data_IF_123015101462
#
_entry.id   IF_123015101462
#
_cell.length_a   1.000
_cell.length_b   1.000
_cell.length_c   1.000
_cell.angle_alpha   90.00
_cell.angle_beta   90.00
_cell.angle_gamma   90.00
#
_symmetry.space_group_name_H-M   'P 1'
#
loop_
_entity.id
_entity.type
_entity.pdbx_description
1 polymer ?
#
# COMPACT_ATOMS: atom_id res chain seq x y z
N UNK A 1 -27.45 -39.84 51.72
CA UNK A 1 -27.30 -39.79 50.40
C UNK A 1 -28.19 -38.69 50.75
N UNK A 2 -27.90 -37.31 50.88
CA UNK A 2 -28.39 -36.03 50.79
C UNK A 2 -28.89 -35.71 49.22
N UNK A 3 -29.80 -35.24 48.65
CA UNK A 3 -30.06 -34.86 47.18
C UNK A 3 -29.87 -33.35 47.79
N UNK A 4 -28.82 -32.52 46.34
CA UNK A 4 -28.21 -31.21 46.47
C UNK A 4 -29.27 -30.44 45.99
N UNK A 5 -30.00 -29.02 46.50
CA UNK A 5 -30.76 -28.50 45.95
C UNK A 5 -30.16 -27.98 44.38
N UNK A 6 -30.91 -27.63 43.79
CA UNK A 6 -30.91 -27.02 42.68
C UNK A 6 -30.76 -25.62 42.83
N UNK A 7 -28.92 -24.84 42.69
CA UNK A 7 -28.55 -23.34 42.46
C UNK A 7 -29.94 -22.32 42.26
N UNK A 8 -30.23 -21.65 42.66
CA UNK A 8 -30.80 -20.51 42.32
C UNK A 8 -29.96 -19.56 41.09
N UNK A 9 -30.44 -19.78 39.78
CA UNK A 9 -29.54 -18.49 39.21
C UNK A 9 -30.50 -17.53 39.23
N UNK A 10 -29.93 -16.63 40.01
CA UNK A 10 -30.43 -14.79 40.52
C UNK A 10 -31.48 -14.48 39.41
N UNK A 11 -32.33 -14.76 39.22
CA UNK A 11 -32.79 -13.34 38.02
C UNK A 11 -32.68 -12.18 38.33
N UNK A 12 -31.65 -12.14 37.59
CA UNK A 12 -31.10 -10.12 37.76
C UNK A 12 -32.24 -9.32 37.83
N UNK A 13 -33.44 -9.22 37.34
CA UNK A 13 -34.71 -8.75 37.00
C UNK A 13 -35.95 -9.36 37.55
N UNK A 14 -37.15 -8.33 38.08
CA UNK A 14 -37.48 -9.30 39.02
C UNK A 14 -39.08 -8.53 38.04
N UNK A 15 -39.26 -7.73 37.15
CA UNK A 15 -40.35 -7.09 36.44
C UNK A 15 -40.32 -7.34 34.85
N UNK A 16 -41.16 -6.79 34.29
CA UNK A 16 -40.89 -6.86 33.07
C UNK A 16 -40.22 -5.73 32.13
N UNK A 17 -39.39 -5.41 31.30
CA UNK A 17 -38.39 -3.92 31.12
C UNK A 17 -38.55 -4.93 29.65
N UNK A 18 -39.05 -2.86 29.31
CA UNK A 18 -39.25 -2.89 27.85
C UNK A 18 -37.70 -1.81 27.53
N UNK A 19 -37.16 -1.80 26.19
CA UNK A 19 -36.23 -1.24 26.19
C UNK A 19 -36.48 -0.65 24.67
N UNK A 20 -36.58 0.57 24.32
CA UNK A 20 -36.57 1.26 22.89
C UNK A 20 -35.61 1.75 22.57
N UNK A 21 -34.36 2.02 21.24
CA UNK A 21 -33.94 2.68 21.20
C UNK A 21 -34.40 4.15 20.04
N UNK A 22 -34.04 4.77 20.65
CA UNK A 22 -34.15 6.54 19.32
C UNK A 22 -32.74 6.53 18.92
N UNK A 23 -32.55 5.77 17.09
CA UNK A 23 -31.35 6.49 16.76
C UNK A 23 -31.11 7.98 16.38
N UNK A 24 -32.83 8.77 16.06
CA UNK A 24 -32.52 10.02 15.79
C UNK A 24 -31.67 10.97 16.58
N UNK A 25 -31.49 10.32 18.04
CA UNK A 25 -31.56 11.04 18.86
C UNK A 25 -29.87 10.42 20.01
N UNK A 26 -29.83 9.13 19.07
CA UNK A 26 -29.14 8.17 19.88
C UNK A 26 -28.77 8.01 21.58
N UNK A 27 -30.65 7.67 21.70
CA UNK A 27 -30.96 7.74 23.22
C UNK A 27 -31.58 6.27 23.43
N UNK A 28 -31.54 5.81 24.44
CA UNK A 28 -32.54 4.71 25.16
C UNK A 28 -33.53 5.19 26.05
N UNK A 29 -34.71 4.29 25.34
CA UNK A 29 -35.62 4.57 26.58
C UNK A 29 -35.99 3.16 27.43
N UNK A 30 -36.00 3.14 28.72
CA UNK A 30 -35.98 1.95 29.50
C UNK A 30 -37.20 2.32 30.08
N UNK A 31 -37.78 1.56 30.47
CA UNK A 31 -39.22 1.35 31.19
C UNK A 31 -38.98 0.12 31.88
N UNK A 32 -38.76 0.12 33.35
CA UNK A 32 -38.56 -0.99 34.16
C UNK A 32 -38.40 -0.30 35.78
N UNK A 33 -38.96 -1.87 36.61
CA UNK A 33 -38.93 -1.64 38.01
C UNK A 33 -37.68 -0.68 38.26
N UNK A 34 -37.70 0.01 39.34
CA UNK A 34 -36.68 0.43 40.47
C UNK A 34 -35.10 0.03 40.26
N UNK A 35 -35.17 -1.16 40.97
CA UNK A 35 -34.49 -2.47 41.20
C UNK A 35 -33.86 -2.59 39.49
N UNK A 36 -34.17 -2.90 39.30
CA UNK A 36 -34.28 -3.58 37.73
C UNK A 36 -33.47 -2.02 36.63
N UNK A 37 -33.85 -1.25 36.96
CA UNK A 37 -33.12 0.31 36.41
C UNK A 37 -32.01 0.50 36.70
N UNK A 38 -31.89 0.46 38.18
CA UNK A 38 -30.44 0.41 38.72
C UNK A 38 -29.48 -0.23 38.22
N UNK A 39 -29.61 -1.86 38.39
CA UNK A 39 -29.23 -2.67 37.54
C UNK A 39 -28.86 -2.22 35.91
N UNK A 40 -29.90 -1.93 34.94
CA UNK A 40 -29.09 -1.29 33.38
C UNK A 40 -28.84 -0.47 33.84
N UNK A 41 -28.28 0.67 34.69
CA UNK A 41 -27.56 1.94 34.48
C UNK A 41 -26.20 1.32 34.81
N UNK A 42 -25.67 0.22 35.57
CA UNK A 42 -25.07 -0.17 36.35
C UNK A 42 -24.07 -0.90 35.07
N UNK A 43 -24.95 -1.26 34.11
CA UNK A 43 -24.81 -1.73 33.01
C UNK A 43 -24.03 -1.31 31.64
N UNK A 44 -25.14 -0.17 31.28
CA UNK A 44 -24.42 0.55 30.56
C UNK A 44 -23.41 0.94 30.65
N UNK A 45 -22.96 1.68 32.02
CA UNK A 45 -21.87 2.78 32.32
C UNK A 45 -20.78 1.93 31.94
N UNK A 46 -21.00 0.63 32.31
CA UNK A 46 -19.66 -0.21 31.85
C UNK A 46 -19.56 -0.67 30.47
N UNK A 47 -20.80 -0.49 29.42
CA UNK A 47 -20.06 -0.91 28.04
C UNK A 47 -20.59 0.22 27.69
N UNK A 48 -20.66 1.41 27.56
CA UNK A 48 -21.21 2.81 27.30
C UNK A 48 -19.20 3.60 27.39
N UNK A 49 -18.35 2.75 27.13
CA UNK A 49 -16.84 3.46 26.95
C UNK A 49 -16.23 3.44 25.44
N UNK A 50 -15.25 4.50 25.38
CA UNK A 50 -14.86 5.09 24.27
C UNK A 50 -14.34 3.61 23.84
N UNK A 51 -14.19 3.37 22.51
CA UNK A 51 -13.55 2.37 21.90
C UNK A 51 -12.00 2.83 21.29
N UNK A 52 -11.72 1.60 21.63
CA UNK A 52 -10.03 1.72 21.26
C UNK A 52 -10.14 2.08 20.06
N UNK A 53 -8.93 2.82 19.52
CA UNK A 53 -8.78 2.34 17.70
C UNK A 53 -7.44 1.71 17.68
N UNK A 54 -7.10 1.11 16.33
CA UNK A 54 -5.35 0.47 15.77
C UNK A 54 -5.28 0.99 14.53
N UNK A 55 -4.57 2.00 14.70
CA UNK A 55 -3.80 1.96 13.33
C UNK A 55 -2.51 1.06 12.41
N UNK A 56 -2.91 0.39 11.80
CA UNK A 56 -2.38 -1.04 11.24
C UNK A 56 -1.37 -0.71 9.87
N UNK A 57 0.16 -0.76 9.81
CA UNK A 57 0.57 -0.67 8.93
C UNK A 57 1.20 -2.10 8.32
N UNK A 58 1.46 -2.13 7.38
CA UNK A 58 1.43 -3.24 6.21
C UNK A 58 3.36 -2.60 5.32
N UNK A 59 3.91 -3.55 5.59
CA UNK A 59 4.97 -3.10 4.53
C UNK A 59 5.61 -4.46 3.64
N UNK A 60 5.17 -4.45 2.47
CA UNK A 60 5.43 -5.31 1.43
C UNK A 60 6.69 -4.77 0.35
N UNK A 61 7.83 -6.04 0.99
CA UNK A 61 9.45 -5.72 -0.01
C UNK A 61 9.32 -6.70 -0.96
N UNK A 62 9.51 -6.48 -2.47
CA UNK A 62 9.78 -7.23 -3.40
C UNK A 62 10.90 -6.62 -4.24
N UNK A 63 11.99 -8.35 -4.10
CA UNK A 63 12.91 -7.65 -5.04
C UNK A 63 13.13 -8.87 -6.24
N UNK A 64 13.01 -8.90 -7.47
CA UNK A 64 13.22 -9.56 -8.46
C UNK A 64 14.48 -9.04 -9.14
N UNK A 65 15.37 -10.06 -9.56
CA UNK A 65 16.65 -10.84 -10.33
C UNK A 65 16.23 -11.03 -11.37
N UNK A 66 16.31 -10.61 -12.90
CA UNK A 66 16.60 -11.81 -14.12
C UNK A 66 17.96 -11.19 -14.45
N UNK A 67 18.60 -12.59 -14.52
CA UNK A 67 20.04 -12.28 -15.24
C UNK A 67 19.85 -13.26 -16.23
N UNK A 68 20.21 -13.57 -17.31
CA UNK A 68 20.17 -14.30 -18.64
C UNK A 68 21.72 -13.84 -19.46
N UNK A 69 22.18 -14.69 -19.56
CA UNK A 69 23.50 -15.23 -19.94
C UNK A 69 23.00 -15.91 -21.11
N UNK A 70 23.39 -15.77 -22.31
CA UNK A 70 23.60 -16.13 -23.64
C UNK A 70 24.97 -15.93 -24.45
N UNK A 71 25.68 -17.52 -24.21
CA UNK A 71 27.31 -17.23 -25.15
C UNK A 71 27.00 -18.23 -25.79
N UNK A 72 27.03 -18.38 -27.08
CA UNK A 72 27.57 -19.68 -28.38
C UNK A 72 28.14 -19.14 -29.57
N UNK A 73 28.43 -20.03 -30.07
CA UNK A 73 29.08 -19.82 -31.78
C UNK A 73 28.37 -21.02 -32.50
N UNK A 74 28.08 -20.34 -33.73
CA UNK A 74 27.03 -21.37 -34.30
C UNK A 74 28.16 -21.07 -36.11
N UNK A 75 27.70 -22.24 -36.78
CA UNK A 75 28.82 -22.04 -38.11
C UNK A 75 27.69 -22.56 -39.23
N UNK A 76 28.11 -22.94 -40.17
CA UNK A 76 27.07 -23.61 -41.42
C UNK A 76 28.44 -23.61 -42.63
N UNK A 77 28.18 -24.53 -43.05
CA UNK A 77 28.83 -24.98 -44.71
C UNK A 77 27.72 -24.86 -45.55
N UNK A 78 28.04 -24.72 -47.20
CA UNK A 78 27.24 -24.81 -48.10
C UNK A 78 27.98 -25.19 -48.92
N UNK A 79 27.37 -26.51 -49.69
CA UNK A 79 28.39 -26.58 -50.97
C UNK A 79 27.29 -26.92 -51.80
N UNK A 80 27.50 -26.20 -53.67
CA UNK A 80 26.44 -27.31 -54.71
C UNK A 80 27.12 -28.45 -54.97
N UNK A 81 26.39 -29.39 -55.17
CA UNK A 81 26.24 -30.41 -55.74
C UNK A 81 25.66 -30.27 -57.11
N UNK A 82 26.57 -31.23 -57.99
CA UNK A 82 26.41 -31.11 -59.62
C UNK A 82 25.89 -32.21 -59.84
N UNK A 83 24.68 -32.70 -60.13
CA UNK A 83 24.07 -34.36 -60.80
C UNK A 83 23.20 -33.98 -61.77
N UNK A 84 23.43 -34.40 -62.71
CA UNK A 84 22.91 -34.37 -64.53
C UNK A 84 22.79 -32.63 -64.60
N UNK A 85 23.71 -32.51 -64.46
CA UNK A 85 23.76 -30.71 -64.90
C UNK A 85 22.76 -29.57 -64.49
N UNK A 86 22.02 -30.09 -63.32
CA UNK A 86 21.78 -29.43 -62.22
C UNK A 86 22.42 -29.68 -60.99
N UNK A 87 22.40 -28.27 -60.56
CA UNK A 87 23.26 -28.09 -59.07
C UNK A 87 22.02 -28.11 -58.49
N UNK A 88 22.33 -28.88 -56.94
CA UNK A 88 21.36 -28.45 -55.76
C UNK A 88 22.26 -28.19 -54.65
N UNK A 89 22.01 -27.02 -53.56
CA UNK A 89 22.24 -26.72 -52.45
C UNK A 89 22.42 -27.81 -51.55
N UNK A 90 23.73 -28.51 -51.32
CA UNK A 90 24.16 -28.90 -49.96
C UNK A 90 24.33 -28.10 -48.67
N UNK A 91 23.50 -27.69 -47.77
CA UNK A 91 23.85 -27.49 -46.48
C UNK A 91 23.73 -27.77 -45.11
N UNK A 92 24.88 -27.53 -44.00
CA UNK A 92 24.91 -28.47 -42.63
C UNK A 92 25.49 -27.19 -42.01
N UNK A 93 24.73 -27.33 -40.61
CA UNK A 93 24.90 -26.04 -39.82
C UNK A 93 24.37 -26.03 -38.42
N UNK A 94 24.21 -25.18 -37.34
CA UNK A 94 24.13 -25.03 -36.16
C UNK A 94 23.33 -23.51 -36.34
N UNK A 95 22.10 -23.61 -35.74
CA UNK A 95 21.19 -22.16 -35.44
C UNK A 95 21.76 -21.79 -34.18
N UNK A 96 21.88 -20.49 -34.00
CA UNK A 96 21.82 -19.96 -32.21
C UNK A 96 21.17 -19.02 -32.47
N UNK A 97 19.94 -19.28 -31.25
CA UNK A 97 18.48 -18.58 -30.47
C UNK A 97 17.97 -17.81 -32.01
N UNK A 98 17.65 -18.64 -32.84
CA UNK A 98 16.60 -18.24 -33.93
C UNK A 98 17.48 -17.22 -34.84
N UNK A 99 18.96 -17.29 -34.89
CA UNK A 99 19.77 -16.79 -36.19
C UNK A 99 19.76 -18.23 -36.92
N UNK A 100 19.50 -17.85 -38.28
CA UNK A 100 20.28 -18.76 -38.79
C UNK A 100 21.58 -18.44 -39.64
N UNK A 101 22.28 -19.10 -39.88
CA UNK A 101 24.15 -18.94 -40.14
C UNK A 101 23.73 -18.54 -41.54
N UNK A 102 23.19 -19.17 -41.78
CA UNK A 102 23.25 -19.13 -43.70
C UNK A 102 22.25 -18.11 -44.07
N UNK A 103 21.85 -16.89 -43.60
CA UNK A 103 21.19 -15.19 -44.12
C UNK A 103 22.02 -14.30 -42.47
N UNK A 104 22.96 -13.97 -43.08
CA UNK A 104 23.67 -12.49 -42.09
C UNK A 104 23.21 -11.27 -42.71
N UNK A 105 22.00 -11.04 -42.38
CA UNK A 105 21.53 -9.66 -43.05
C UNK A 105 21.64 -8.34 -42.01
N UNK A 106 22.33 -7.68 -41.82
CA UNK A 106 22.72 -6.37 -40.89
C UNK A 106 21.25 -6.04 -39.90
N UNK A 107 20.30 -6.12 -40.55
CA UNK A 107 19.26 -5.52 -40.07
C UNK A 107 18.79 -6.78 -39.27
N UNK A 108 18.89 -8.14 -38.95
CA UNK A 108 18.64 -9.62 -38.40
C UNK A 108 19.54 -9.57 -37.19
N UNK A 109 20.56 -9.07 -37.59
CA UNK A 109 21.73 -8.72 -36.20
C UNK A 109 21.44 -7.78 -35.14
N UNK A 110 21.02 -6.51 -36.12
CA UNK A 110 20.65 -5.34 -35.28
C UNK A 110 19.61 -5.69 -34.31
N UNK A 111 18.73 -6.90 -34.62
CA UNK A 111 17.55 -7.09 -33.60
C UNK A 111 17.68 -7.82 -32.53
N UNK A 112 18.94 -8.30 -32.55
CA UNK A 112 19.35 -9.57 -31.42
C UNK A 112 20.15 -9.18 -29.84
N UNK A 113 20.88 -7.75 -30.22
CA UNK A 113 21.23 -7.21 -28.89
C UNK A 113 22.57 -8.12 -28.06
N UNK A 114 23.30 -7.47 -27.87
CA UNK A 114 24.48 -8.23 -27.09
C UNK A 114 25.96 -7.90 -28.43
N UNK A 115 27.23 -8.41 -28.16
CA UNK A 115 28.12 -8.66 -29.05
C UNK A 115 28.27 -9.84 -29.87
N UNK A 116 27.64 -9.44 -31.18
CA UNK A 116 27.78 -10.57 -32.13
C UNK A 116 28.96 -10.18 -33.16
N UNK A 117 29.84 -11.32 -33.42
CA UNK A 117 30.36 -10.80 -34.49
C UNK A 117 30.61 -11.82 -35.59
N UNK A 118 30.16 -12.13 -36.72
CA UNK A 118 30.64 -13.32 -37.63
C UNK A 118 31.51 -12.83 -39.05
N UNK A 119 31.48 -14.05 -39.81
CA UNK A 119 32.18 -13.86 -40.89
C UNK A 119 31.74 -14.63 -41.97
N UNK A 120 31.36 -14.35 -43.42
CA UNK A 120 30.81 -15.36 -44.17
C UNK A 120 31.33 -15.32 -45.20
N UNK A 121 31.51 -16.64 -46.14
CA UNK A 121 31.96 -17.60 -47.48
C UNK A 121 31.57 -16.63 -48.51
N UNK A 122 31.77 -16.23 -49.84
CA UNK A 122 31.45 -15.87 -51.30
C UNK A 122 30.10 -16.90 -51.01
N UNK A 123 29.42 -16.23 -51.78
CA UNK A 123 27.84 -16.98 -52.18
C UNK A 123 28.12 -17.98 -52.71
N UNK A 124 27.60 -19.65 -52.49
CA UNK A 124 27.69 -20.40 -53.77
C UNK A 124 26.27 -20.16 -54.67
N UNK A 125 26.42 -20.52 -55.98
CA UNK A 125 25.21 -20.45 -56.96
C UNK A 125 25.31 -21.56 -56.81
N UNK A 126 23.62 -21.57 -56.19
CA UNK A 126 23.41 -23.32 -56.44
C UNK A 126 21.30 -23.33 -56.32
N UNK A 127 20.94 -22.77 -57.62
CA UNK A 127 19.81 -23.05 -58.23
C UNK A 127 18.70 -22.94 -57.70
N UNK A 128 17.33 -23.18 -58.40
CA UNK A 128 16.26 -22.37 -58.69
C UNK A 128 15.06 -23.80 -57.84
N UNK A 129 14.97 -23.36 -56.06
CA UNK A 129 14.29 -23.92 -55.53
C UNK A 129 12.64 -23.95 -56.25
N UNK A 130 12.03 -25.05 -56.92
CA UNK A 130 10.90 -24.85 -57.61
C UNK A 130 10.62 -24.41 -59.30
N UNK A 131 11.98 -24.12 -59.42
CA UNK A 131 11.99 -23.68 -60.92
C UNK A 131 11.70 -21.91 -60.85
N UNK A 132 11.18 -21.42 -59.87
CA UNK A 132 11.19 -19.72 -59.72
C UNK A 132 12.05 -19.01 -58.33
N UNK A 133 12.92 -19.66 -57.07
CA UNK A 133 13.04 -18.84 -56.62
C UNK A 133 14.48 -19.50 -56.43
N UNK A 134 15.72 -18.26 -56.48
CA UNK A 134 17.14 -18.42 -56.90
C UNK A 134 17.76 -18.72 -54.88
N UNK A 135 17.79 -19.72 -54.85
CA UNK A 135 18.52 -19.06 -53.37
C UNK A 135 19.86 -19.13 -53.06
N UNK A 136 20.56 -18.09 -52.86
CA UNK A 136 21.92 -17.51 -52.83
C UNK A 136 22.62 -17.91 -51.60
N UNK A 137 22.93 -19.23 -50.76
CA UNK A 137 23.88 -19.39 -49.78
C UNK A 137 25.51 -19.08 -49.84
N UNK A 138 25.84 -18.64 -48.62
CA UNK A 138 27.05 -19.03 -48.45
C UNK A 138 27.71 -19.84 -47.86
N UNK A 139 29.10 -20.03 -48.67
CA UNK A 139 30.07 -21.13 -48.82
C UNK A 139 30.48 -21.67 -47.35
N UNK A 140 30.41 -20.61 -46.71
CA UNK A 140 30.58 -20.74 -44.54
C UNK A 140 29.95 -19.97 -44.20
N UNK A 141 29.84 -19.84 -43.25
CA UNK A 141 29.48 -19.05 -41.97
C UNK A 141 29.94 -19.24 -40.38
N UNK A 142 30.18 -18.22 -39.65
CA UNK A 142 30.55 -18.11 -38.61
C UNK A 142 29.96 -17.03 -37.71
N UNK A 143 29.57 -17.25 -36.14
CA UNK A 143 28.81 -16.10 -35.47
C UNK A 143 28.97 -16.62 -34.32
N UNK A 144 29.66 -15.39 -33.59
CA UNK A 144 30.07 -15.68 -32.21
C UNK A 144 29.08 -13.97 -31.62
N UNK A 145 28.36 -15.17 -30.85
CA UNK A 145 27.26 -14.18 -29.16
C UNK A 145 27.79 -14.18 -28.45
N UNK A 146 28.02 -13.37 -27.51
CA UNK A 146 27.34 -12.95 -26.38
C UNK A 146 27.12 -12.07 -25.96
N UNK A 147 26.18 -12.70 -24.39
CA UNK A 147 25.14 -11.44 -24.04
C UNK A 147 24.83 -11.90 -22.97
N UNK A 148 24.93 -10.75 -21.56
CA UNK A 148 25.01 -10.95 -20.60
C UNK A 148 23.93 -9.32 -20.36
N UNK A 149 22.62 -10.17 -19.95
CA UNK A 149 21.61 -8.90 -19.25
C UNK A 149 21.23 -8.59 -18.10
N UNK A 150 21.15 -7.88 -17.35
CA UNK A 150 21.31 -8.22 -15.63
C UNK A 150 19.39 -6.69 -15.14
N UNK A 151 18.73 -7.48 -14.91
CA UNK A 151 17.80 -6.96 -14.51
C UNK A 151 17.16 -6.70 -13.19
N UNK A 152 17.20 -5.61 -12.08
CA UNK A 152 16.70 -5.76 -11.13
C UNK A 152 15.55 -4.75 -10.94
N UNK A 153 14.86 -5.49 -10.30
CA UNK A 153 13.54 -4.48 -9.39
C UNK A 153 13.36 -4.32 -8.41
N UNK A 154 12.98 -3.12 -7.18
CA UNK A 154 13.27 -3.16 -5.90
C UNK A 154 11.51 -2.54 -6.24
N UNK A 155 10.97 -3.25 -5.43
CA UNK A 155 9.27 -2.78 -5.23
C UNK A 155 9.01 -2.44 -3.70
N UNK A 156 8.55 -1.43 -2.86
CA UNK A 156 8.31 -0.83 -1.57
C UNK A 156 6.66 -0.27 -1.46
N UNK A 157 5.95 -1.62 -0.82
CA UNK A 157 4.80 -0.87 -0.84
C UNK A 157 3.97 -0.88 0.42
N UNK A 158 3.83 0.65 1.64
CA UNK A 158 3.39 0.73 2.39
C UNK A 158 1.99 1.18 3.06
N UNK A 159 0.83 0.47 2.78
CA UNK A 159 -0.91 0.36 2.38
C UNK A 159 -0.75 1.12 4.62
N UNK A 160 -1.57 2.03 5.13
CA UNK A 160 -1.90 2.09 6.13
C UNK A 160 -3.50 1.93 6.21
N UNK A 161 -4.21 1.90 7.15
CA UNK A 161 -5.24 2.15 7.36
C UNK A 161 -5.54 2.38 9.08
N UNK A 162 -6.62 2.76 9.61
CA UNK A 162 -6.94 3.53 11.00
C UNK A 162 -8.15 2.33 10.79
N UNK A 163 -8.76 1.49 11.68
CA UNK A 163 -10.10 1.45 12.20
C UNK A 163 -10.32 1.60 13.77
N UNK A 164 -11.74 0.87 14.17
CA UNK A 164 -12.20 0.75 15.69
C UNK A 164 -12.21 -0.62 15.94
N UNK A 165 -11.70 -0.72 17.20
CA UNK A 165 -11.89 -2.06 17.87
C UNK A 165 -13.20 -2.83 16.97
N UNK A 166 -13.46 -4.19 17.25
CA UNK A 166 -13.90 -5.00 16.19
C UNK A 166 -14.47 -4.87 14.59
N UNK A 167 -14.06 -3.30 14.00
CA UNK A 167 -14.68 -2.74 12.80
C UNK A 167 -13.93 -3.31 11.72
N UNK A 168 -14.71 -3.80 10.55
CA UNK A 168 -14.10 -3.76 9.29
C UNK A 168 -13.30 -2.43 9.34
N UNK A 169 -11.87 -2.46 8.44
CA UNK A 169 -11.84 -1.46 7.04
C UNK A 169 -10.82 -1.74 6.07
N UNK A 170 -11.35 -1.33 4.66
CA UNK A 170 -10.98 -1.62 3.27
C UNK A 170 -10.33 -0.60 3.01
N UNK A 171 -9.02 -0.57 2.45
CA UNK A 171 -8.40 0.69 1.33
C UNK A 171 -7.86 -0.56 0.13
N UNK A 172 -8.37 -0.02 -1.09
CA UNK A 172 -8.22 -0.20 -2.27
C UNK A 172 -8.11 0.73 -2.80
N UNK A 173 -6.44 0.63 -3.20
CA UNK A 173 -5.87 1.75 -4.12
C UNK A 173 -5.55 1.28 -5.72
N UNK A 174 -5.57 1.67 -6.42
CA UNK A 174 -5.25 0.95 -7.86
C UNK A 174 -5.86 1.98 -9.28
N UNK A 175 -5.84 1.07 -10.62
CA UNK A 175 -6.77 1.35 -11.83
C UNK A 175 -7.41 0.48 -12.49
N UNK A 176 -8.87 1.29 -12.65
CA UNK A 176 -9.46 0.00 -13.89
C UNK A 176 -8.66 0.20 -15.02
N UNK A 177 -8.64 -1.34 -15.46
CA UNK A 177 -7.98 -1.16 -16.95
C UNK A 177 -8.76 -2.01 -17.74
N UNK A 178 -9.57 -1.31 -19.14
CA UNK A 178 -10.43 -2.01 -20.11
C UNK A 178 -9.48 -3.09 -21.18
N UNK A 179 -10.26 -3.93 -21.23
CA UNK A 179 -9.83 -4.95 -22.01
C UNK A 179 -10.87 -5.45 -22.94
N UNK A 180 -10.35 -6.05 -23.99
CA UNK A 180 -11.50 -6.94 -25.13
C UNK A 180 -11.29 -8.14 -24.90
N UNK A 181 -13.00 -8.34 -24.34
CA UNK A 181 -13.51 -9.81 -24.08
C UNK A 181 -14.00 -10.91 -24.96
N UNK A 182 -13.75 -9.98 -26.29
CA UNK A 182 -14.17 -10.94 -27.61
C UNK A 182 -14.58 -9.83 -28.41
N UNK A 183 -14.76 -10.44 -29.76
CA UNK A 183 -15.60 -9.88 -31.08
C UNK A 183 -16.66 -10.51 -31.09
N UNK A 184 -17.76 -9.78 -31.32
CA UNK A 184 -19.14 -10.33 -31.91
C UNK A 184 -19.05 -10.02 -32.86
N UNK A 185 -19.24 -10.81 -33.74
CA UNK A 185 -19.80 -9.95 -35.55
C UNK A 185 -21.24 -10.00 -35.65
N UNK A 186 -21.41 -8.95 -35.85
CA UNK A 186 -23.49 -8.68 -35.97
C UNK A 186 -23.48 -8.54 -37.40
N UNK A 187 -24.25 -9.46 -37.94
CA UNK A 187 -24.34 -9.72 -39.44
C UNK A 187 -25.90 -8.76 -39.54
N UNK A 188 -25.20 -7.34 -39.25
CA UNK A 188 -27.04 -6.28 -39.31
C UNK A 188 -26.91 -5.53 -40.82
N UNK A 189 -27.91 -6.32 -42.05
CA UNK A 189 -27.82 -5.28 -43.05
C UNK A 189 -28.99 -6.48 -44.19
N UNK A 190 -30.43 -5.83 -43.84
CA UNK A 190 -31.35 -6.64 -44.76
C UNK A 190 -30.78 -5.85 -46.53
N UNK A 191 -30.64 -6.86 -47.69
CA UNK A 191 -30.55 -6.20 -49.23
C UNK A 191 -29.02 -6.03 -49.25
N UNK A 192 -28.29 -6.82 -49.32
CA UNK A 192 -27.10 -6.76 -50.38
C UNK A 192 -25.70 -6.00 -50.13
N UNK A 193 -25.40 -5.38 -48.92
CA UNK A 193 -23.99 -5.06 -48.62
C UNK A 193 -23.98 -5.42 -47.20
N UNK A 194 -22.96 -6.20 -46.92
CA UNK A 194 -22.33 -6.84 -45.75
C UNK A 194 -21.07 -6.26 -45.28
N UNK A 195 -21.77 -5.15 -44.52
CA UNK A 195 -20.73 -4.60 -43.79
C UNK A 195 -20.20 -4.75 -42.46
N UNK A 196 -19.39 -5.68 -42.26
CA UNK A 196 -18.66 -6.31 -40.90
C UNK A 196 -18.50 -5.69 -39.80
N UNK A 197 -19.19 -4.53 -38.95
CA UNK A 197 -19.05 -3.56 -38.36
C UNK A 197 -18.74 -5.01 -36.94
N UNK A 198 -17.44 -5.31 -36.79
CA UNK A 198 -16.67 -5.70 -35.21
C UNK A 198 -17.74 -4.85 -34.22
N UNK A 199 -18.13 -5.38 -33.08
CA UNK A 199 -19.12 -5.30 -31.43
C UNK A 199 -17.92 -5.86 -30.67
N UNK A 200 -17.38 -4.48 -30.54
CA UNK A 200 -16.16 -5.10 -29.17
C UNK A 200 -16.51 -4.92 -28.30
N UNK A 201 -16.70 -5.91 -27.43
CA UNK A 201 -17.17 -6.44 -25.60
C UNK A 201 -15.85 -5.44 -25.00
N UNK A 202 -15.44 -4.70 -24.75
CA UNK A 202 -15.04 -4.37 -23.26
C UNK A 202 -15.21 -4.51 -22.03
N UNK A 203 -14.33 -5.66 -21.40
CA UNK A 203 -14.35 -5.57 -20.23
C UNK A 203 -13.22 -4.95 -19.48
N UNK A 204 -13.67 -4.63 -17.83
CA UNK A 204 -13.26 -4.09 -16.77
C UNK A 204 -12.41 -5.16 -16.27
N UNK A 205 -11.16 -4.57 -15.67
CA UNK A 205 -10.56 -5.61 -14.99
C UNK A 205 -9.82 -4.33 -13.53
N UNK A 206 -9.95 -4.40 -12.63
CA UNK A 206 -9.51 -3.73 -11.45
C UNK A 206 -7.80 -4.17 -11.18
N UNK A 207 -7.26 -3.81 -11.11
CA UNK A 207 -5.55 -3.91 -10.81
C UNK A 207 -5.45 -3.07 -9.76
N UNK A 208 -5.17 -3.46 -8.51
CA UNK A 208 -5.26 -2.20 -7.10
C UNK A 208 -4.23 -3.05 -5.94
N UNK A 209 -3.97 -2.46 -5.20
CA UNK A 209 -3.62 -3.35 -3.87
C UNK A 209 -4.97 -2.79 -3.04
N UNK A 210 -5.42 -3.88 -2.55
CA UNK A 210 -6.49 -3.97 -1.59
C UNK A 210 -6.02 -4.56 -0.60
N UNK A 211 -6.21 -4.08 0.90
CA UNK A 211 -5.87 -3.97 2.40
C UNK A 211 -6.98 -4.22 2.75
N UNK A 212 -7.70 -5.12 3.16
CA UNK A 212 -8.68 -5.50 4.58
C UNK A 212 -8.44 -6.26 5.84
N UNK A 213 -8.94 -5.27 6.82
CA UNK A 213 -8.10 -5.57 7.76
C UNK A 213 -9.96 -5.26 8.64
N UNK A 214 -9.41 -6.45 9.98
CA UNK A 214 -10.37 -6.50 10.93
C UNK A 214 -9.77 -6.63 12.62
N UNK A 215 -9.39 -5.62 13.22
CA UNK A 215 -8.71 -5.99 14.69
C UNK A 215 -9.42 -6.32 15.66
N UNK A 216 -9.07 -7.16 16.40
CA UNK A 216 -9.29 -7.37 17.99
C UNK A 216 -8.41 -7.00 19.12
N UNK A 217 -8.89 -5.95 20.10
CA UNK A 217 -7.73 -5.90 20.84
C UNK A 217 -8.46 -6.61 22.64
N UNK A 218 -7.41 -7.49 22.99
CA UNK A 218 -7.15 -7.88 23.78
C UNK A 218 -6.49 -6.92 24.80
N UNK A 219 -6.73 -7.01 26.68
CA UNK A 219 -6.49 -6.33 27.72
C UNK A 219 -5.01 -6.53 27.65
N UNK A 220 -4.41 -7.83 27.44
CA UNK A 220 -3.01 -7.17 27.47
C UNK A 220 -1.99 -6.69 26.08
N UNK A 221 -2.81 -5.69 25.61
CA UNK A 221 -2.08 -4.87 24.40
C UNK A 221 -1.80 -5.68 23.72
N UNK A 222 -2.48 -6.73 23.28
CA UNK A 222 -2.47 -8.05 21.77
C UNK A 222 -3.52 -7.55 20.73
N UNK A 223 -3.36 -7.18 19.78
CA UNK A 223 -4.08 -7.02 18.40
C UNK A 223 -4.05 -8.37 18.18
N UNK A 224 -5.21 -9.12 18.02
CA UNK A 224 -5.57 -10.03 16.54
C UNK A 224 -6.14 -9.38 15.35
N UNK A 225 -5.34 -9.60 14.37
CA UNK A 225 -5.88 -8.92 13.36
C UNK A 225 -6.36 -10.48 12.30
N UNK A 226 -7.47 -9.71 11.69
CA UNK A 226 -7.73 -10.59 10.57
C UNK A 226 -7.83 -9.69 9.48
N UNK A 227 -6.67 -10.29 8.49
CA UNK A 227 -5.89 -9.45 7.17
C UNK A 227 -5.76 -10.03 6.10
N UNK A 228 -6.57 -9.69 5.02
CA UNK A 228 -6.88 -10.30 3.78
C UNK A 228 -5.68 -9.18 2.99
N UNK A 229 -5.03 -9.60 2.14
CA UNK A 229 -4.30 -8.66 1.61
C UNK A 229 -3.95 -9.07 0.11
N UNK A 230 -4.00 -8.02 -0.93
CA UNK A 230 -4.27 -8.72 -1.97
C UNK A 230 -2.93 -7.41 -2.96
N UNK A 231 -2.04 -7.64 -3.19
CA UNK A 231 -1.72 -6.19 -4.63
C UNK A 231 -1.77 -7.31 -6.34
N UNK A 232 -2.64 -6.66 -7.09
CA UNK A 232 -2.18 -6.79 -8.00
C UNK A 232 -1.57 -5.82 -9.22
N UNK A 233 -1.01 -6.51 -10.38
CA UNK A 233 -0.13 -5.38 -10.69
C UNK A 233 -0.04 -5.93 -12.40
N UNK A 234 -0.13 -5.18 -13.59
CA UNK A 234 -0.35 -5.23 -15.06
C UNK A 234 1.95 -6.25 -15.47
N UNK A 235 1.45 -7.32 -15.74
CA UNK A 235 2.74 -8.04 -16.12
C UNK A 235 3.08 -7.77 -17.70
N UNK A 236 1.99 -7.32 -18.76
CA UNK A 236 2.16 -7.23 -20.06
C UNK A 236 0.87 -6.71 -20.73
N UNK A 237 1.11 -6.69 -21.60
CA UNK A 237 -0.66 -6.48 -22.72
C UNK A 237 0.19 -6.56 -24.12
N UNK A 238 -0.85 -8.37 -24.34
CA UNK A 238 -1.01 -9.04 -25.26
C UNK A 238 -1.48 -8.40 -26.25
N UNK A 239 -1.46 -7.83 -27.47
CA UNK A 239 -2.12 -6.87 -28.66
C UNK A 239 -3.82 -7.66 -28.85
N UNK A 240 -3.70 -8.99 -28.40
CA UNK A 240 -4.94 -9.76 -29.09
C UNK A 240 -5.77 -10.25 -27.82
N UNK A 241 -5.06 -10.57 -27.06
CA UNK A 241 -5.79 -11.01 -25.51
C UNK A 241 -6.11 -9.95 -24.16
N UNK A 242 -5.62 -9.11 -24.58
CA UNK A 242 -5.08 -7.94 -23.37
C UNK A 242 -4.73 -7.86 -22.44
N UNK A 243 -4.15 -7.70 -21.55
CA UNK A 243 -3.16 -6.89 -20.37
C UNK A 243 -2.94 -8.79 -19.39
N UNK A 244 -2.06 -8.94 -19.10
CA UNK A 244 -1.65 -10.18 -18.26
C UNK A 244 -1.09 -9.56 -16.90
N UNK A 245 -2.22 -10.04 -15.73
CA UNK A 245 -1.81 -9.74 -14.18
C UNK A 245 -1.19 -10.54 -13.48
N UNK A 246 -0.43 -10.05 -12.62
CA UNK A 246 0.19 -10.90 -11.46
C UNK A 246 -0.70 -10.70 -10.72
N UNK A 247 -0.85 -11.85 -9.71
CA UNK A 247 -1.99 -11.31 -8.32
C UNK A 247 -1.10 -12.00 -7.27
N UNK A 248 -0.67 -11.23 -6.37
CA UNK A 248 -0.06 -11.53 -5.07
C UNK A 248 -1.17 -11.67 -4.04
N UNK A 249 -1.74 -12.34 -2.97
CA UNK A 249 -2.39 -12.75 -1.89
C UNK A 249 -2.25 -13.21 -0.62
N UNK A 250 -2.52 -12.68 0.29
CA UNK A 250 -2.31 -13.20 1.66
C UNK A 250 -3.75 -12.73 2.57
N UNK A 251 -4.11 -14.35 3.19
CA UNK A 251 -5.39 -14.15 3.73
C UNK A 251 -4.38 -14.65 4.92
N UNK A 252 -4.89 -14.09 6.32
CA UNK A 252 -4.61 -15.35 7.90
C UNK A 252 -4.56 -13.78 8.84
N UNK A 253 -4.75 -15.12 9.50
CA UNK A 253 -5.03 -14.16 11.31
C UNK A 253 -3.87 -14.31 12.21
N UNK A 254 -3.26 -13.12 12.49
CA UNK A 254 -2.20 -13.10 13.19
C UNK A 254 -2.67 -12.05 14.88
N UNK A 255 -1.85 -12.88 15.86
CA UNK A 255 -1.84 -12.02 17.14
C UNK A 255 -0.23 -11.21 17.44
N UNK A 256 -0.45 -10.24 16.91
CA UNK A 256 0.71 -8.91 17.59
C UNK A 256 0.47 -8.38 18.64
N UNK A 257 1.70 -7.74 19.90
CA UNK A 257 1.50 -6.50 20.31
C UNK A 257 1.63 -5.39 19.74
N UNK A 258 1.38 -4.85 20.50
CA UNK A 258 1.50 -2.96 20.19
C UNK A 258 2.51 -2.80 19.85
N UNK A 259 2.98 -1.99 18.90
CA UNK A 259 3.81 -1.73 18.51
C UNK A 259 5.41 -2.51 17.92
N UNK A 260 4.68 -3.84 17.56
CA UNK A 260 5.94 -4.85 17.38
C UNK A 260 5.11 -5.00 16.16
N UNK A 261 6.69 -5.20 15.29
CA UNK A 261 6.56 -5.66 13.76
C UNK A 261 6.59 -7.33 13.51
N UNK A 262 5.69 -8.03 12.87
CA UNK A 262 5.58 -9.31 12.52
C UNK A 262 5.82 -9.45 11.19
N UNK A 263 6.58 -10.62 10.60
CA UNK A 263 6.49 -11.08 9.41
C UNK A 263 4.92 -11.83 9.67
N UNK A 264 4.53 -11.35 8.41
CA UNK A 264 3.04 -12.62 7.89
C UNK A 264 3.22 -13.47 7.31
N UNK A 265 4.55 -13.18 6.33
CA UNK A 265 4.37 -14.09 5.45
C UNK A 265 5.76 -13.74 4.46
N UNK A 266 6.43 -14.68 3.41
CA UNK A 266 7.45 -14.16 2.27
C UNK A 266 7.07 -15.46 1.45
N UNK A 267 7.91 -14.78 0.37
CA UNK A 267 8.03 -16.03 -0.97
C UNK A 267 9.45 -15.94 -1.24
N UNK A 268 10.37 -17.04 -1.26
CA UNK A 268 11.64 -17.07 -1.96
C UNK A 268 11.44 -17.50 -2.93
N UNK A 269 11.62 -17.46 -4.20
CA UNK A 269 11.63 -18.26 -5.49
C UNK A 269 13.38 -18.15 -5.80
N UNK A 270 13.97 -19.49 -6.72
CA UNK A 270 15.07 -18.97 -7.37
C UNK A 270 14.44 -20.11 -8.82
N UNK A 271 14.96 -19.44 -9.70
CA UNK A 271 13.98 -20.45 -11.19
C UNK A 271 15.45 -20.03 -12.05
N UNK A 272 15.94 -21.22 -12.22
CA UNK A 272 17.04 -21.44 -13.35
C UNK A 272 16.98 -22.04 -13.99
N UNK A 273 16.65 -21.95 -15.70
CA UNK A 273 16.77 -22.55 -16.74
C UNK A 273 18.11 -22.43 -17.41
N UNK A 274 18.49 -23.57 -18.19
CA UNK A 274 19.73 -23.64 -18.44
C UNK A 274 19.66 -24.43 -19.65
N UNK A 275 19.51 -23.54 -21.20
CA UNK A 275 19.29 -24.47 -22.14
C UNK A 275 20.40 -25.00 -23.07
N UNK A 276 20.75 -25.62 -23.85
CA UNK A 276 22.40 -26.05 -24.50
C UNK A 276 22.10 -26.82 -25.57
N UNK A 277 22.24 -26.26 -26.82
CA UNK A 277 21.86 -26.49 -27.85
C UNK A 277 23.59 -26.94 -28.66
N UNK A 278 23.63 -28.33 -28.81
CA UNK A 278 25.59 -28.20 -29.07
C UNK A 278 24.96 -29.38 -30.33
N UNK A 279 26.11 -29.82 -31.03
CA UNK A 279 26.27 -30.81 -31.98
C UNK A 279 26.91 -32.02 -31.01
N UNK A 280 26.12 -33.02 -31.31
CA UNK A 280 26.80 -34.16 -31.55
C UNK A 280 28.23 -34.56 -31.38
N UNK A 281 28.89 -35.28 -30.75
CA UNK A 281 30.02 -35.58 -30.22
C UNK A 281 31.08 -34.43 -30.41
N UNK A 282 31.14 -33.57 -30.96
CA UNK A 282 31.80 -31.92 -31.27
C UNK A 282 31.85 -31.33 -30.01
N UNK A 283 29.95 -31.24 -29.49
CA UNK A 283 30.09 -30.52 -28.79
C UNK A 283 30.34 -31.59 -26.80
N UNK A 284 30.71 -32.29 -26.72
CA UNK A 284 30.96 -33.30 -25.82
C UNK A 284 32.56 -33.32 -25.76
N UNK A 285 33.61 -32.97 -26.55
CA UNK A 285 35.32 -32.52 -26.26
C UNK A 285 35.50 -31.47 -25.47
N UNK A 286 36.47 -32.04 -24.12
CA UNK A 286 36.40 -30.91 -23.37
C UNK A 286 37.67 -30.09 -23.85
N UNK A 287 37.45 -28.57 -23.66
CA UNK A 287 38.28 -27.44 -24.25
C UNK A 287 37.40 -27.00 -25.68
N UNK A 288 37.45 -27.83 -26.58
CA UNK A 288 37.22 -27.40 -27.64
C UNK A 288 35.44 -27.51 -27.98
N UNK A 289 34.65 -28.42 -27.17
CA UNK A 289 33.57 -28.36 -27.11
C UNK A 289 32.57 -26.93 -26.82
N UNK A 290 33.32 -26.32 -26.63
CA UNK A 290 32.68 -24.78 -26.31
C UNK A 290 32.49 -24.19 -27.45
N UNK A 291 33.43 -24.18 -28.99
CA UNK A 291 33.09 -23.94 -29.94
C UNK A 291 31.67 -24.77 -30.83
N UNK A 292 31.20 -25.58 -30.44
CA UNK A 292 30.01 -26.77 -31.17
C UNK A 292 28.84 -26.56 -30.19
N UNK A 293 28.95 -25.59 -29.07
CA UNK A 293 27.84 -25.21 -28.53
C UNK A 293 27.12 -24.17 -28.25
N UNK A 294 26.01 -23.59 -27.99
CA UNK A 294 25.66 -22.79 -27.55
C UNK A 294 24.54 -22.72 -26.18
N UNK A 295 25.11 -22.14 -25.27
CA UNK A 295 24.26 -21.66 -23.84
C UNK A 295 23.50 -20.74 -23.90
N UNK A 296 22.50 -20.87 -23.16
CA UNK A 296 21.44 -19.95 -22.39
C UNK A 296 21.45 -20.66 -21.04
N UNK A 297 21.45 -19.38 -20.36
CA UNK A 297 21.10 -19.65 -18.88
C UNK A 297 19.88 -18.26 -18.04
N UNK A 298 18.89 -18.46 -18.07
CA UNK A 298 18.11 -17.71 -17.50
C UNK A 298 17.94 -18.22 -15.90
N UNK A 299 18.17 -16.58 -14.99
CA UNK A 299 18.35 -16.93 -13.55
C UNK A 299 17.18 -15.83 -13.25
N UNK A 300 15.76 -16.49 -12.43
CA UNK A 300 15.19 -15.33 -12.26
C UNK A 300 14.71 -15.51 -10.65
N UNK A 301 15.64 -14.56 -9.97
CA UNK A 301 15.46 -14.73 -8.28
C UNK A 301 14.14 -13.81 -7.99
N UNK A 302 13.40 -14.22 -7.09
CA UNK A 302 12.05 -13.29 -6.88
C UNK A 302 12.33 -13.49 -5.47
N UNK A 303 12.15 -12.42 -4.45
CA UNK A 303 12.50 -12.25 -2.90
C UNK A 303 10.71 -11.42 -2.18
N UNK A 304 9.64 -12.13 -1.46
CA UNK A 304 9.14 -10.90 -1.16
C UNK A 304 8.93 -11.29 0.18
N UNK A 305 8.74 -10.41 0.69
CA UNK A 305 8.87 -10.45 2.64
C UNK A 305 7.35 -9.35 3.07
N UNK A 306 6.63 -9.82 3.79
CA UNK A 306 5.25 -8.81 4.14
C UNK A 306 5.38 -9.14 5.53
N UNK A 307 5.55 -7.69 6.10
CA UNK A 307 5.52 -7.23 7.89
C UNK A 307 4.21 -6.46 7.68
N UNK A 308 3.54 -6.05 9.00
CA UNK A 308 2.66 -5.65 9.80
C UNK A 308 3.34 -4.98 11.06
N UNK A 309 2.46 -4.25 11.15
CA UNK A 309 3.07 -3.36 12.38
C UNK A 309 1.49 -2.46 13.40
N UNK A 310 0.73 -3.30 13.64
CA UNK A 310 -0.18 -2.55 14.75
C UNK A 310 -0.04 -1.25 15.58
N UNK A 311 -0.38 -0.19 15.79
CA UNK A 311 -0.38 1.16 16.46
C UNK A 311 -1.63 0.90 17.33
N UNK A 312 -2.26 0.91 18.62
CA UNK A 312 -2.98 1.27 20.11
C UNK A 312 -3.12 2.23 20.22
N UNK A 313 -4.36 3.15 19.48
CA UNK A 313 -4.67 4.35 20.18
C UNK A 313 -5.89 4.73 21.14
N UNK A 314 -5.20 5.32 21.77
CA UNK A 314 -6.51 4.82 23.22
C UNK A 314 -6.73 6.83 23.48
N UNK A 315 -5.62 7.52 23.71
CA UNK A 315 -6.02 9.08 23.42
C UNK A 315 -5.86 9.92 22.62
N UNK A 316 -6.36 11.01 22.91
CA UNK A 316 -5.79 12.07 21.80
C UNK A 316 -4.42 12.20 21.27
N UNK A 317 -3.62 12.15 22.65
CA UNK A 317 -2.46 12.36 22.71
C UNK A 317 -1.30 11.25 21.60
N UNK A 318 -2.16 9.83 21.88
CA UNK A 318 -1.38 8.45 21.02
C UNK A 318 -1.41 9.03 19.56
N UNK A 319 -2.69 9.21 19.14
CA UNK A 319 -3.04 9.95 17.59
C UNK A 319 -2.21 10.99 17.19
N UNK A 320 -2.27 12.37 18.05
CA UNK A 320 -1.38 13.16 17.87
C UNK A 320 -0.08 12.76 17.51
N UNK A 321 0.64 11.69 18.48
CA UNK A 321 2.19 11.30 18.71
C UNK A 321 2.32 10.88 17.06
N UNK A 322 1.47 9.92 16.33
CA UNK A 322 1.47 9.07 15.56
C UNK A 322 1.07 9.92 14.17
N UNK A 323 0.36 10.75 14.35
CA UNK A 323 0.02 11.60 13.28
C UNK A 323 1.60 12.54 12.92
N UNK A 324 1.95 13.52 13.53
CA UNK A 324 3.40 14.01 13.66
C UNK A 324 4.49 13.17 12.99
N UNK A 325 4.48 11.82 13.66
CA UNK A 325 5.85 10.86 13.20
C UNK A 325 4.88 10.50 11.47
N UNK A 326 4.26 10.24 11.57
CA UNK A 326 3.67 10.06 9.64
C UNK A 326 3.77 11.01 8.88
N UNK A 327 3.32 11.92 9.49
CA UNK A 327 3.85 13.68 8.40
C UNK A 327 5.15 13.78 8.46
N UNK A 328 5.99 13.66 9.60
CA UNK A 328 7.47 13.93 9.22
C UNK A 328 7.79 12.99 8.52
N UNK A 329 7.82 11.59 8.61
CA UNK A 329 8.76 10.36 7.80
C UNK A 329 7.96 10.83 6.34
N UNK A 330 6.50 11.53 6.27
CA UNK A 330 6.10 11.58 4.85
C UNK A 330 6.93 12.90 4.06
N UNK A 331 7.51 13.78 5.07
CA UNK A 331 8.05 15.10 4.72
C UNK A 331 9.67 14.35 4.16
N UNK A 332 9.98 14.19 5.04
CA UNK A 332 11.19 13.45 5.01
C UNK A 332 11.60 12.79 3.47
N UNK A 333 10.92 11.62 3.36
CA UNK A 333 10.32 10.41 2.05
C UNK A 333 10.13 11.72 0.47
N UNK A 334 9.51 12.58 1.04
CA UNK A 334 9.84 13.61 -0.58
C UNK A 334 10.47 14.58 -0.20
N UNK A 335 11.47 14.86 0.27
CA UNK A 335 12.57 15.52 0.11
C UNK A 335 13.62 14.57 -0.20
N UNK A 336 13.44 13.72 -0.02
CA UNK A 336 14.30 11.89 -0.36
C UNK A 336 14.54 11.91 -1.99
N UNK A 337 12.98 11.78 -2.55
CA UNK A 337 13.19 11.46 -3.61
C UNK A 337 12.68 12.45 -4.62
N UNK A 338 11.71 13.55 -4.21
CA UNK A 338 11.12 14.53 -5.08
C UNK A 338 12.35 15.99 -4.95
N UNK A 339 12.95 16.03 -4.04
CA UNK A 339 13.26 17.51 -3.75
C UNK A 339 13.01 18.34 -2.92
N UNK A 340 13.27 19.15 -2.66
CA UNK A 340 12.55 20.28 -1.27
C UNK A 340 11.40 20.99 -2.27
N UNK A 341 10.20 20.59 -2.59
CA UNK A 341 8.68 21.25 -2.94
C UNK A 341 8.36 21.31 -1.71
N UNK A 342 7.82 22.13 -2.12
CA UNK A 342 6.89 23.65 -0.94
C UNK A 342 6.45 22.46 0.29
N UNK A 343 6.77 23.35 1.30
CA UNK A 343 6.19 22.72 2.88
C UNK A 343 4.79 22.71 2.99
N UNK A 344 4.55 21.09 2.62
CA UNK A 344 2.70 21.43 2.94
C UNK A 344 2.10 21.88 3.92
N UNK A 345 2.02 22.93 4.41
CA UNK A 345 1.17 23.61 5.14
C UNK A 345 -0.13 23.41 5.75
N UNK A 346 -0.26 22.69 6.80
CA UNK A 346 -1.40 22.05 7.24
C UNK A 346 -2.67 23.00 7.22
N UNK A 347 -3.44 23.42 6.58
CA UNK A 347 -4.55 24.34 7.04
C UNK A 347 -5.69 23.76 8.63
N UNK A 348 -4.84 24.34 9.38
CA UNK A 348 -5.39 23.98 10.83
C UNK A 348 -6.48 25.20 11.01
N UNK A 349 -7.78 24.51 10.62
CA UNK A 349 -9.02 25.38 11.21
C UNK A 349 -8.91 25.75 13.07
N UNK A 350 -8.33 27.04 13.33
CA UNK A 350 -7.78 27.32 14.97
C UNK A 350 -9.43 27.44 15.38
N UNK A 351 -10.85 27.79 14.76
CA UNK A 351 -11.87 28.07 15.34
C UNK A 351 -12.59 26.52 15.48
N UNK A 352 -12.00 25.43 15.08
CA UNK A 352 -12.31 23.88 15.65
C UNK A 352 -11.16 23.55 16.68
N UNK A 353 -10.28 23.74 16.56
CA UNK A 353 -9.25 23.24 17.47
C UNK A 353 -9.36 24.10 18.87
N UNK A 354 -9.65 22.82 19.95
CA UNK A 354 -9.68 23.90 21.14
C UNK A 354 -8.15 23.62 21.69
N UNK A 355 -7.96 24.85 22.39
CA UNK A 355 -6.16 25.53 22.62
C UNK A 355 -6.49 27.18 22.98
N UNK A 356 -5.06 27.61 23.30
CA UNK A 356 -5.16 28.78 23.97
C UNK A 356 -5.40 29.68 22.60
N UNK A 357 -4.56 29.83 21.74
CA UNK A 357 -5.62 30.24 20.49
C UNK A 357 -6.70 30.36 19.77
N UNK A 358 -7.54 29.55 20.24
CA UNK A 358 -9.18 29.65 20.37
C UNK A 358 -9.60 30.48 21.26
N UNK A 359 -9.28 30.38 22.38
CA UNK A 359 -9.37 31.03 23.52
C UNK A 359 -9.20 32.31 23.46
N UNK A 360 -8.00 32.75 22.70
CA UNK A 360 -7.92 33.96 22.30
C UNK A 360 -8.55 34.27 20.71
N UNK A 361 -8.80 33.78 19.75
CA UNK A 361 -9.75 34.03 18.92
C UNK A 361 -11.41 34.05 19.42
N UNK A 362 -11.55 33.34 20.04
CA UNK A 362 -12.96 33.46 20.52
C UNK A 362 -12.89 34.59 21.63
N UNK A 363 -12.36 34.97 22.54
CA UNK A 363 -12.23 36.58 23.15
C UNK A 363 -12.01 37.48 22.34
N UNK A 364 -11.24 37.77 21.40
CA UNK A 364 -10.84 38.86 20.61
C UNK A 364 -12.02 39.31 19.56
N UNK A 365 -13.02 38.08 18.74
CA UNK A 365 -14.19 37.96 18.45
C UNK A 365 -15.53 38.29 19.55
N UNK A 366 -15.70 38.19 20.62
CA UNK A 366 -16.14 39.04 21.92
C UNK A 366 -15.87 39.76 21.86
N UNK A 367 -14.68 40.70 21.97
CA UNK A 367 -14.02 41.97 22.29
C UNK A 367 -14.45 42.60 21.12
N UNK A 368 -14.52 42.23 20.14
CA UNK A 368 -14.80 43.00 18.55
C UNK A 368 -16.54 43.18 18.60
N UNK A 369 -16.60 41.98 18.82
CA UNK A 369 -18.69 42.28 19.67
C UNK A 369 -19.16 42.87 20.30
N UNK A 370 -18.81 43.81 20.98
CA UNK A 370 -18.70 44.52 22.16
C UNK A 370 -19.21 46.41 21.53
N UNK A 371 -20.14 46.93 21.83
CA UNK A 371 -20.56 47.92 21.62
C UNK A 371 -19.62 49.35 21.40
N UNK A 372 -18.79 49.08 22.72
CA UNK A 372 -17.03 50.37 22.62
C UNK A 372 -16.35 49.67 21.46
N UNK A 373 -16.44 48.54 20.91
CA UNK A 373 -15.53 48.80 19.82
C UNK A 373 -15.96 49.06 18.17
N UNK A 374 -17.67 49.12 18.10
CA UNK A 374 -18.31 49.00 17.27
C UNK A 374 -19.11 47.93 16.70
N UNK A 375 -18.99 46.55 17.21
CA UNK A 375 -20.02 45.36 17.49
C UNK A 375 -21.30 45.76 17.91
N UNK A 376 -21.89 44.59 17.62
CA UNK A 376 -23.21 44.57 17.67
C UNK A 376 -23.91 44.67 19.28
N UNK A 377 -22.88 44.44 20.09
CA UNK A 377 -23.14 44.12 21.50
C UNK A 377 -23.01 42.73 21.92
N UNK A 378 -23.14 42.66 22.92
CA UNK A 378 -23.08 41.48 24.39
C UNK A 378 -24.55 41.53 24.51
N UNK A 379 -25.29 40.43 24.83
CA UNK A 379 -26.24 40.43 24.60
C UNK A 379 -26.60 41.04 26.89
N UNK A 380 -25.49 41.47 26.87
CA UNK A 380 -25.85 41.98 28.48
C UNK A 380 -25.19 43.54 28.67
N UNK A 381 -24.29 43.65 27.05
CA UNK A 381 -24.29 45.30 27.11
C UNK A 381 -25.26 46.01 27.10
N UNK A 382 -25.41 47.56 27.35
CA UNK A 382 -26.40 47.99 26.90
C UNK A 382 -25.64 49.71 25.75
N UNK A 383 -25.89 49.88 24.71
CA UNK A 383 -25.17 51.31 24.24
C UNK A 383 -26.23 52.33 24.54
N UNK A 384 -25.47 53.37 25.53
CA UNK A 384 -26.26 54.70 25.95
C UNK A 384 -26.07 55.60 25.10
N UNK A 385 -26.92 56.36 24.33
CA UNK A 385 -26.34 57.24 23.11
C UNK A 385 -26.74 58.65 23.86
N UNK A 386 -26.63 59.50 23.87
CA UNK A 386 -26.62 61.33 24.08
C UNK A 386 -27.85 61.83 24.11
N UNK A 387 -28.44 61.32 22.79
CA UNK A 387 -30.07 61.42 22.84
C UNK A 387 -30.74 60.61 23.45
N UNK A 388 -30.65 59.63 24.41
CA UNK A 388 -31.27 58.91 24.96
C UNK A 388 -32.11 59.63 26.49
N UNK A 389 -33.16 59.63 26.29
CA UNK A 389 -34.13 60.07 27.80
C UNK A 389 -33.63 59.25 29.14
N UNK A 390 -33.95 59.74 30.34
CA UNK A 390 -34.12 59.08 31.75
C UNK A 390 -34.96 57.15 30.95
N UNK A 391 -36.25 57.57 30.89
CA UNK A 391 -37.20 56.86 30.28
C UNK A 391 -36.78 55.79 29.60
N UNK A 392 -35.63 56.10 28.28
CA UNK A 392 -35.27 54.41 27.60
C UNK A 392 -34.50 54.07 27.98
N UNK A 393 -32.96 54.69 28.59
CA UNK A 393 -32.37 54.20 29.91
C UNK A 393 -32.91 53.35 30.83
N UNK A 394 -34.30 53.84 31.76
CA UNK A 394 -34.73 52.43 32.56
C UNK A 394 -35.48 51.23 31.67
N UNK A 395 -35.86 51.58 30.16
CA UNK A 395 -36.65 50.55 29.29
C UNK A 395 -35.70 49.62 29.01
N UNK A 396 -34.26 49.95 29.04
CA UNK A 396 -32.95 48.88 28.66
C UNK A 396 -32.71 48.52 29.46
N UNK A 397 -32.61 49.01 31.38
CA UNK A 397 -32.53 48.20 32.25
C UNK A 397 -33.03 47.34 32.52
N UNK A 398 -34.56 47.60 32.59
CA UNK A 398 -35.95 46.71 32.44
C UNK A 398 -36.25 45.77 31.59
N UNK A 399 -35.28 45.15 30.40
CA UNK A 399 -35.33 44.33 29.67
C UNK A 399 -35.41 42.90 29.53
N UNK A 400 -35.29 42.21 30.79
CA UNK A 400 -35.46 40.67 30.98
C UNK A 400 -36.13 40.54 32.17
N UNK A 401 -37.86 40.49 31.56
CA UNK A 401 -38.92 39.54 31.85
C UNK A 401 -40.37 40.01 31.20
N UNK A 402 -40.96 39.65 29.82
CA UNK A 402 -42.24 39.47 29.92
C UNK A 402 -42.21 38.04 28.86
N UNK A 403 -42.81 36.94 29.62
CA UNK A 403 -42.98 35.46 29.53
C UNK A 403 -44.64 35.28 28.78
N UNK A 404 -45.35 35.86 27.99
CA UNK A 404 -46.26 35.43 26.73
C UNK A 404 -46.11 35.59 25.56
N UNK A 405 -45.45 34.93 24.72
CA UNK A 405 -45.89 34.52 23.67
C UNK A 405 -45.41 32.83 23.83
N UNK A 406 -45.63 32.10 24.08
CA UNK A 406 -46.78 30.44 23.53
C UNK A 406 -45.56 29.38 23.43
N UNK A 407 -44.83 28.45 24.02
CA UNK A 407 -44.88 27.14 23.86
C UNK A 407 -43.25 26.30 24.59
N UNK A 408 -43.94 25.52 25.09
CA UNK A 408 -42.50 24.25 25.71
C UNK A 408 -41.56 24.33 26.12
N UNK A 409 -40.88 24.79 27.04
CA UNK A 409 -41.03 23.87 28.48
C UNK A 409 -39.82 22.35 28.64
N UNK A 410 -38.30 22.23 29.47
CA UNK A 410 -38.52 22.94 30.61
C UNK A 410 -37.91 22.00 31.38
N UNK A 411 -36.78 22.72 32.33
CA UNK A 411 -36.51 22.47 33.51
C UNK A 411 -35.31 21.05 33.73
N UNK A 412 -34.32 21.03 34.53
CA UNK A 412 -34.14 21.55 35.79
C UNK A 412 -32.74 21.84 36.31
N UNK A 413 -32.71 22.45 37.35
CA UNK A 413 -31.31 22.57 38.67
C UNK A 413 -30.86 21.47 39.35
N UNK A 414 -29.22 21.32 39.42
CA UNK A 414 -29.06 21.62 40.95
C UNK A 414 -27.52 21.45 41.56
N UNK A 415 -26.84 22.67 41.80
CA UNK A 415 -26.46 22.26 43.21
C UNK A 415 -24.63 21.92 42.73
N UNK A 416 -24.01 22.50 43.99
CA UNK A 416 -23.33 22.97 44.68
C UNK A 416 -22.11 24.42 45.09
N UNK A 417 -22.14 25.09 46.40
CA UNK A 417 -21.04 25.53 46.60
C UNK A 417 -19.72 25.11 46.75
N UNK A 418 -19.02 25.91 46.47
CA UNK A 418 -18.10 26.40 48.41
C UNK A 418 -16.94 27.09 47.78
N UNK A 419 -16.83 28.07 49.10
CA UNK A 419 -15.70 29.09 48.95
C UNK A 419 -14.52 28.46 49.56
N UNK A 420 -13.66 29.31 49.13
CA UNK A 420 -12.19 29.83 49.82
C UNK A 420 -11.15 30.54 49.41
N UNK A 421 -11.15 31.46 49.57
CA UNK A 421 -9.67 32.64 49.93
C UNK A 421 -8.53 31.36 50.02
N UNK A 422 -7.16 31.73 50.12
CA UNK A 422 -6.45 32.88 50.04
C UNK A 422 -4.97 33.35 49.70
N UNK A 423 -4.43 34.25 49.56
CA UNK A 423 -3.10 34.84 49.42
C UNK A 423 -2.45 34.15 48.01
N UNK A 424 -1.42 35.63 48.06
CA UNK A 424 -0.27 35.84 47.05
C UNK A 424 0.87 36.09 47.94
N UNK A 425 2.26 36.85 47.82
CA UNK A 425 3.20 36.48 46.76
C UNK A 425 4.50 35.74 46.89
N UNK A 426 5.06 35.46 45.93
CA UNK A 426 6.62 35.72 46.11
C UNK A 426 6.78 36.28 44.68
N UNK A 427 8.13 36.63 44.92
CA UNK A 427 8.77 37.23 43.60
C UNK A 427 10.38 36.80 43.44
N UNK A 428 11.32 36.64 42.00
CA UNK A 428 11.99 36.06 41.61
C UNK A 428 13.02 36.34 40.63
N UNK A 429 13.17 37.64 40.37
CA UNK A 429 13.98 37.58 39.07
C UNK A 429 15.84 36.65 39.30
N UNK A 430 16.05 35.86 38.82
CA UNK A 430 18.23 36.57 38.11
C UNK A 430 18.14 36.09 36.66
N UNK A 431 18.67 37.03 36.05
CA UNK A 431 20.06 36.60 34.78
C UNK A 431 20.31 35.50 35.18
N UNK A 432 21.07 35.09 34.06
CA UNK A 432 22.18 35.22 33.39
C UNK A 432 23.03 34.59 32.62
N UNK A 433 23.46 34.56 31.41
CA UNK A 433 23.95 33.82 30.26
C UNK A 433 24.80 32.43 29.80
N UNK A 434 24.71 32.61 28.62
CA UNK A 434 25.33 31.59 27.64
C UNK A 434 27.12 31.57 28.01
N UNK A 435 27.68 30.63 27.39
CA UNK A 435 28.08 30.29 26.06
C UNK A 435 27.64 28.90 25.16
N UNK A 436 28.08 28.33 24.30
CA UNK A 436 29.11 28.54 23.42
C UNK A 436 29.94 27.05 23.26
N UNK A 437 29.76 27.03 21.92
CA UNK A 437 30.71 25.76 21.21
C UNK A 437 31.82 24.52 21.46
N UNK A 438 31.05 23.81 20.61
CA UNK A 438 32.12 22.65 20.52
C UNK A 438 31.94 21.02 20.57
N UNK A 439 31.83 20.88 18.94
CA UNK A 439 32.23 19.25 18.49
C UNK A 439 33.67 19.64 18.82
N UNK A 440 34.81 18.23 17.99
CA UNK A 440 34.38 16.77 17.66
C UNK A 440 34.61 16.22 18.56
N UNK A 441 34.27 14.61 17.67
CA UNK A 441 35.53 13.74 17.47
C UNK A 441 35.08 12.64 16.84
N UNK A 442 35.44 12.11 15.92
CA UNK A 442 35.49 10.41 14.92
C UNK A 442 36.11 9.19 16.07
N UNK A 443 35.59 8.16 15.73
CA UNK A 443 35.95 6.79 16.06
C UNK A 443 35.80 5.60 15.72
N UNK A 444 36.46 5.41 14.80
CA UNK A 444 36.24 4.07 13.65
C UNK A 444 36.34 2.64 14.55
N UNK A 445 35.61 1.90 14.69
CA UNK A 445 35.88 0.60 14.87
C UNK A 445 35.51 -0.42 14.34
N UNK A 446 36.74 -0.99 13.10
CA UNK A 446 37.11 -2.34 12.46
C UNK A 446 37.26 -3.50 13.73
N UNK A 447 36.55 -3.95 13.79
CA UNK A 447 37.36 -5.42 13.82
C UNK A 447 36.99 -7.06 13.33
N UNK A 448 38.02 -7.67 12.99
CA UNK A 448 38.31 -8.43 12.35
C UNK A 448 38.08 -9.79 12.92
N UNK A 449 37.57 -11.14 12.19
CA UNK A 449 37.75 -12.56 11.96
C UNK A 449 38.84 -13.39 12.84
N UNK A 450 38.21 -14.61 13.46
CA UNK A 450 38.80 -15.87 13.99
C UNK A 450 37.43 -16.65 14.66
N UNK A 451 37.14 -17.77 14.04
CA UNK A 451 38.24 -19.37 14.17
C UNK A 451 37.01 -19.90 15.50
N UNK A 452 36.38 -21.24 15.78
CA UNK A 452 36.81 -22.18 14.69
C UNK A 452 36.04 -23.55 15.46
N UNK A 453 35.55 -24.25 14.75
CA UNK A 453 35.16 -25.84 14.77
C UNK A 453 34.20 -26.51 15.87
N UNK A 454 33.63 -27.26 15.57
CA UNK A 454 33.06 -28.92 16.12
C UNK A 454 31.96 -28.21 16.71
N UNK A 455 31.25 -29.05 16.60
CA UNK A 455 30.42 -31.19 16.70
C UNK A 455 29.46 -31.57 15.94
N UNK A 456 29.48 -32.87 15.77
CA UNK A 456 28.86 -33.72 15.64
C UNK A 456 27.52 -33.53 16.06
N UNK A 457 26.24 -34.28 15.11
CA UNK A 457 25.49 -35.35 15.43
C UNK A 457 24.59 -35.57 14.97
N UNK A 458 24.02 -36.72 14.36
CA UNK A 458 22.74 -37.31 13.88
C UNK A 458 21.69 -37.02 13.24
N UNK A 459 21.91 -38.18 12.21
CA UNK A 459 20.41 -38.85 11.54
C UNK A 459 19.53 -39.66 12.47
N UNK A 460 18.23 -38.95 11.74
CA UNK A 460 17.31 -40.33 11.85
C UNK A 460 16.04 -39.50 10.70
N UNK A 461 15.59 -40.42 10.32
CA UNK A 461 14.54 -41.05 8.98
C UNK A 461 13.02 -41.47 9.87
N UNK A 462 12.01 -40.61 9.39
CA UNK A 462 10.84 -41.46 9.15
C UNK A 462 10.26 -41.14 8.31
#
# INVERSE_FOLDING_TARGET
PATAAPGATAELFQGEIKITADKSTNSLLIIANQSDYKNLVSVIEKLDVRRRQVFVEAVIMEVSLDKRKNTGLAFNVGYGMEYDGQKFPVFAGTMLSGLNSLVLDPSSLAQLGGFISGAQGPPVEGVELGGATKITLPSFGVILRALQANSDVNVLSTPHILTTDNEEAEILVGQNIPYQAGFTSSLGGVTGLTSWTPIVSIQRQDVALKMKIKPQINQSDYVKLNIEQEVSEVAGTDPLLGPTTTKRSAKTVVVVKDQQTVAIGGLMRDNQSVSVSKVPILGDIPIIGWLFKSKETKTTKTNLLLFLTPYIINDKEDFKRIFERKMRERKEFIERFYGAGSEFDIYIDYNKKHGPFFEMNKKMDSEFDRFENGGKGRGDEILITPEMNIEEIKRSEGGVRDESSVKASGQEKRDDADTHQEENPDAGKTEEKAPGDKAPDSGDEKVKEGGEQNKDEHIEVQ
#
